data_IF_895011450512
#
_entry.id   IF_895011450512
#
_cell.length_a   1.000
_cell.length_b   1.000
_cell.length_c   1.000
_cell.angle_alpha   90.00
_cell.angle_beta   90.00
_cell.angle_gamma   90.00
#
_symmetry.space_group_name_H-M   'P 1'
#
loop_
_entity.id
_entity.type
_entity.pdbx_description
1 polymer ?
#
# COMPACT_ATOMS: atom_id res chain seq x y z
N UNK A 1 -2.90 -4.40 26.58
CA UNK A 1 -4.14 -3.64 26.12
C UNK A 1 -3.65 -2.88 24.84
N UNK A 2 -4.68 -3.33 23.17
CA UNK A 2 -4.92 -2.59 22.34
C UNK A 2 -5.28 -1.90 22.14
N UNK A 3 -4.13 -0.36 22.15
CA UNK A 3 -5.39 0.74 21.60
C UNK A 3 -5.21 0.99 19.90
N UNK A 4 -6.56 1.51 19.06
CA UNK A 4 -7.00 1.61 18.16
C UNK A 4 -6.99 2.90 17.61
N UNK A 5 -6.27 3.10 16.15
CA UNK A 5 -5.84 4.11 15.38
C UNK A 5 -7.17 4.17 14.58
N UNK A 6 -8.27 4.61 14.51
CA UNK A 6 -9.03 4.86 13.57
C UNK A 6 -8.85 6.42 13.07
N UNK A 7 -8.05 6.39 11.24
CA UNK A 7 -8.73 7.52 10.55
C UNK A 7 -10.07 7.62 9.74
N UNK A 8 -10.46 8.58 10.47
CA UNK A 8 -11.77 8.98 9.34
C UNK A 8 -11.81 10.13 8.31
N UNK A 9 -11.70 9.68 6.71
CA UNK A 9 -10.97 10.49 5.88
C UNK A 9 -12.80 10.78 5.23
N UNK A 10 -12.95 11.79 6.23
CA UNK A 10 -14.71 12.87 5.37
C UNK A 10 -14.31 13.13 4.06
N UNK A 11 -14.89 12.58 3.16
CA UNK A 11 -14.91 12.83 1.68
C UNK A 11 -16.17 13.86 1.48
N UNK A 12 -16.03 15.55 0.90
CA UNK A 12 -16.71 16.52 1.26
C UNK A 12 -16.47 17.08 0.16
N UNK A 13 -16.92 16.99 -1.07
CA UNK A 13 -16.84 17.72 -2.51
C UNK A 13 -15.48 16.90 -3.14
N UNK A 14 -15.42 17.37 -4.14
CA UNK A 14 -13.97 16.49 -4.91
C UNK A 14 -12.96 17.43 -5.13
N UNK A 15 -12.86 18.62 -4.35
CA UNK A 15 -11.91 19.70 -4.75
C UNK A 15 -11.25 20.06 -3.49
N UNK A 16 -11.82 20.04 -2.56
CA UNK A 16 -11.35 20.03 -0.92
C UNK A 16 -11.40 18.49 0.33
N UNK A 17 -9.93 18.33 0.68
CA UNK A 17 -9.95 17.23 1.52
C UNK A 17 -9.77 18.17 2.72
N UNK A 18 -11.14 18.42 3.85
CA UNK A 18 -11.09 18.32 4.74
C UNK A 18 -10.05 17.66 5.99
N UNK A 19 -9.56 18.48 6.54
CA UNK A 19 -8.30 18.42 7.15
C UNK A 19 -8.94 16.80 8.46
N UNK A 20 -8.03 15.50 8.43
CA UNK A 20 -8.44 14.52 9.20
C UNK A 20 -8.62 14.52 10.66
N UNK A 21 -9.75 14.60 10.87
CA UNK A 21 -9.20 14.23 12.98
C UNK A 21 -9.18 13.13 13.18
N UNK A 22 -7.85 13.08 13.94
CA UNK A 22 -7.20 11.82 14.49
C UNK A 22 -8.47 11.53 16.05
N UNK A 23 -9.26 10.52 15.95
CA UNK A 23 -9.77 10.13 17.31
C UNK A 23 -9.44 8.53 17.68
N UNK A 24 -8.51 8.92 18.79
CA UNK A 24 -8.19 7.69 19.73
C UNK A 24 -9.62 7.04 20.35
N UNK A 25 -9.64 5.81 20.17
CA UNK A 25 -11.19 5.15 21.21
C UNK A 25 -10.21 4.22 22.15
N UNK A 26 -10.91 4.04 22.83
CA UNK A 26 -10.81 2.97 23.74
C UNK A 26 -11.70 1.90 23.59
N UNK A 27 -11.53 0.21 23.96
CA UNK A 27 -12.60 -0.45 23.44
C UNK A 27 -14.30 -0.64 23.93
N UNK A 28 -14.26 -0.06 24.81
CA UNK A 28 -15.74 -0.09 25.74
C UNK A 28 -16.57 1.02 24.76
N UNK A 29 -15.88 1.42 23.11
CA UNK A 29 -16.47 2.27 22.83
C UNK A 29 -17.35 1.86 21.45
N UNK A 30 -17.44 0.51 21.47
CA UNK A 30 -18.08 -0.50 20.64
C UNK A 30 -19.76 -0.01 20.04
N UNK A 31 -20.21 -0.25 21.60
CA UNK A 31 -21.81 0.52 21.19
C UNK A 31 -22.40 1.54 20.95
N UNK A 32 -20.97 2.74 20.84
CA UNK A 32 -21.46 3.71 20.35
C UNK A 32 -20.81 3.92 18.38
N UNK A 33 -20.23 2.88 17.99
CA UNK A 33 -20.13 2.76 16.63
C UNK A 33 -21.70 2.00 16.39
N UNK A 34 -21.70 1.55 17.11
CA UNK A 34 -23.28 0.45 16.68
C UNK A 34 -24.62 1.24 17.05
N UNK A 35 -24.89 2.78 18.09
CA UNK A 35 -26.21 3.52 17.81
C UNK A 35 -25.47 4.40 16.73
N UNK A 36 -24.44 5.02 16.46
CA UNK A 36 -24.59 6.01 15.63
C UNK A 36 -24.93 5.67 13.77
N UNK A 37 -24.97 3.91 13.36
CA UNK A 37 -25.05 3.52 12.31
C UNK A 37 -26.67 3.26 12.48
N UNK A 38 -27.46 3.59 13.31
CA UNK A 38 -28.85 3.75 13.27
C UNK A 38 -29.58 4.72 13.33
N UNK A 39 -28.75 6.09 13.30
CA UNK A 39 -29.61 7.74 13.23
C UNK A 39 -29.10 8.40 12.12
N UNK A 40 -27.89 7.80 10.68
CA UNK A 40 -28.11 8.40 9.93
C UNK A 40 -28.56 7.77 8.98
N UNK A 41 -29.32 8.48 7.67
CA UNK A 41 -30.11 7.75 6.62
C UNK A 41 -28.73 6.86 5.24
N UNK A 42 -29.64 6.40 4.55
CA UNK A 42 -29.04 5.06 4.21
C UNK A 42 -27.97 5.32 2.96
N UNK A 43 -27.06 6.72 2.82
CA UNK A 43 -26.25 7.06 1.74
C UNK A 43 -24.67 7.78 1.73
N UNK A 44 -24.62 7.02 3.29
CA UNK A 44 -23.12 7.43 3.45
C UNK A 44 -22.50 6.24 4.07
N UNK A 45 -22.30 4.99 3.10
CA UNK A 45 -21.95 3.69 3.39
C UNK A 45 -20.26 4.24 3.87
N UNK A 46 -19.97 4.34 4.86
CA UNK A 46 -18.65 4.75 5.30
C UNK A 46 -18.25 3.29 4.97
N UNK A 47 -17.03 3.00 3.99
CA UNK A 47 -16.33 1.51 3.93
C UNK A 47 -15.08 1.41 4.64
N UNK A 48 -15.06 1.56 6.53
CA UNK A 48 -14.08 1.13 7.04
C UNK A 48 -14.05 -0.19 6.68
N UNK A 49 -12.50 0.32 6.01
CA UNK A 49 -12.06 -1.35 5.28
C UNK A 49 -11.12 -1.63 6.39
N UNK A 50 -11.68 -2.53 7.57
CA UNK A 50 -10.81 -3.07 8.56
C UNK A 50 -10.89 -4.55 8.19
N UNK A 51 -9.92 -4.43 6.85
CA UNK A 51 -9.17 -6.12 6.51
C UNK A 51 -8.17 -6.68 7.65
N UNK A 52 -7.98 -8.07 7.99
CA UNK A 52 -7.40 -8.81 8.74
C UNK A 52 -5.87 -8.85 7.78
N UNK A 53 -6.08 -8.33 6.95
CA UNK A 53 -4.67 -7.97 5.74
C UNK A 53 -3.58 -6.88 6.63
N UNK A 54 -4.48 -6.00 7.14
CA UNK A 54 -3.39 -4.74 7.49
C UNK A 54 -2.17 -5.22 8.50
N UNK A 55 -2.76 -6.36 9.33
CA UNK A 55 -1.79 -7.00 9.72
C UNK A 55 -0.32 -7.38 9.48
N UNK A 56 -1.08 -8.58 8.24
CA UNK A 56 -0.08 -9.35 7.23
C UNK A 56 0.44 -8.78 6.45
N UNK A 57 -0.05 -7.34 6.26
CA UNK A 57 0.92 -6.32 5.40
C UNK A 57 1.71 -5.79 6.08
N UNK A 58 1.37 -5.19 7.16
CA UNK A 58 2.77 -4.44 8.10
C UNK A 58 4.32 -5.90 8.44
N UNK A 59 3.72 -7.01 8.60
CA UNK A 59 4.65 -8.04 8.45
C UNK A 59 5.33 -8.20 7.30
N UNK A 60 4.99 -8.07 5.93
CA UNK A 60 5.91 -7.86 4.55
C UNK A 60 5.90 -7.08 4.25
N UNK A 61 6.22 -5.42 5.18
CA UNK A 61 6.47 -4.33 4.84
C UNK A 61 7.81 -4.35 5.51
N UNK A 62 7.95 -4.63 6.79
CA UNK A 62 9.37 -4.57 7.81
C UNK A 62 10.11 -4.06 6.95
N UNK A 63 11.08 -5.04 6.22
CA UNK A 63 12.23 -4.93 5.93
C UNK A 63 12.33 -3.90 4.51
N UNK A 64 11.03 -3.84 4.03
CA UNK A 64 10.87 -2.70 2.90
C UNK A 64 10.71 -1.39 3.06
N UNK A 65 10.34 -1.10 4.33
CA UNK A 65 9.76 0.06 5.28
C UNK A 65 11.04 0.37 5.69
N UNK A 66 12.05 -0.02 6.18
CA UNK A 66 13.65 0.40 6.70
C UNK A 66 13.95 1.01 5.38
N UNK A 67 13.77 0.11 4.14
CA UNK A 67 14.89 0.87 2.95
C UNK A 67 14.35 1.89 2.19
N UNK A 68 12.74 1.60 2.11
CA UNK A 68 11.97 3.30 1.75
C UNK A 68 12.15 4.51 3.23
N UNK A 69 12.45 3.76 4.26
CA UNK A 69 12.11 5.72 5.33
C UNK A 69 13.88 5.96 5.37
N UNK A 70 14.77 5.05 4.95
CA UNK A 70 15.87 5.36 4.77
C UNK A 70 16.42 6.80 3.50
N UNK A 71 15.71 6.76 2.73
CA UNK A 71 15.21 7.12 1.34
C UNK A 71 14.50 8.43 0.99
N UNK A 72 13.28 8.27 2.07
CA UNK A 72 12.17 9.67 2.04
C UNK A 72 12.50 10.46 3.27
N UNK A 73 13.73 11.34 3.06
CA UNK A 73 13.56 11.90 4.28
C UNK A 73 12.67 13.32 4.18
N UNK A 74 11.87 13.18 3.59
CA UNK A 74 11.12 14.93 3.61
C UNK A 74 9.44 14.68 3.33
N UNK A 75 9.15 13.14 3.57
CA UNK A 75 7.39 12.67 3.10
C UNK A 75 7.03 12.94 4.68
N UNK A 76 5.74 13.91 4.77
CA UNK A 76 5.00 13.68 5.86
C UNK A 76 4.38 12.21 6.05
N UNK A 77 3.99 11.58 7.30
CA UNK A 77 3.38 10.21 7.41
C UNK A 77 2.17 10.06 6.87
N UNK A 78 1.50 11.52 6.96
CA UNK A 78 -0.19 11.60 6.15
C UNK A 78 0.41 11.57 4.81
N UNK A 79 1.11 12.10 3.87
CA UNK A 79 0.84 12.38 2.57
C UNK A 79 1.87 10.88 2.27
N UNK A 80 2.64 10.11 2.91
CA UNK A 80 2.86 8.87 2.87
C UNK A 80 1.44 7.77 2.67
N UNK A 81 0.72 7.97 4.06
CA UNK A 81 -0.26 7.16 4.16
C UNK A 81 -1.63 7.35 2.53
N UNK A 82 -1.61 8.44 2.55
CA UNK A 82 -2.55 8.91 1.43
C UNK A 82 -2.04 8.39 -0.03
N UNK A 83 -0.93 8.36 -0.38
CA UNK A 83 -0.34 8.02 -1.57
C UNK A 83 0.01 6.54 -1.44
N UNK A 84 0.10 6.00 -0.16
CA UNK A 84 0.06 4.33 -0.45
C UNK A 84 -1.34 3.30 -0.01
N UNK A 85 -2.13 3.96 0.05
CA UNK A 85 -3.93 3.75 0.33
C UNK A 85 -3.86 4.06 -1.39
N UNK A 86 -3.97 5.26 -2.06
CA UNK A 86 -4.32 5.56 -3.51
C UNK A 86 -3.58 4.17 -4.42
N UNK A 87 -2.06 4.18 -4.25
CA UNK A 87 -1.29 3.10 -5.15
C UNK A 87 -1.88 1.72 -5.05
N UNK A 88 -2.87 1.48 -3.51
CA UNK A 88 -3.25 0.21 -3.38
C UNK A 88 -4.90 -0.11 -4.31
N UNK A 89 -5.34 1.06 -4.07
CA UNK A 89 -6.61 1.43 -4.84
C UNK A 89 -6.41 1.08 -6.09
N UNK A 90 -5.30 1.58 -7.05
CA UNK A 90 -4.91 1.35 -8.06
C UNK A 90 -4.71 0.30 -8.47
N UNK A 91 -3.43 -0.75 -8.00
CA UNK A 91 -3.62 -1.61 -7.89
C UNK A 91 -4.90 -2.51 -8.00
N UNK A 92 -5.63 -2.94 -7.35
CA UNK A 92 -7.09 -3.28 -6.66
C UNK A 92 -8.13 -3.40 -7.70
N UNK A 93 -8.08 -1.82 -8.40
CA UNK A 93 -9.42 -1.61 -9.29
C UNK A 93 -8.88 -1.88 -10.66
N UNK A 94 -7.47 -1.70 -10.87
CA UNK A 94 -6.74 -1.73 -12.70
C UNK A 94 -6.23 -3.34 -12.35
N UNK A 95 -6.33 -4.40 -11.56
CA UNK A 95 -6.12 -5.86 -12.04
C UNK A 95 -6.30 -6.48 -13.17
N UNK A 96 -6.79 -6.05 -13.56
CA UNK A 96 -7.64 -7.01 -14.92
C UNK A 96 -6.84 -6.01 -16.09
N UNK A 97 -6.11 -4.36 -16.07
CA UNK A 97 -5.90 -3.60 -16.77
C UNK A 97 -4.01 -2.89 -16.36
N UNK A 98 -3.33 -4.04 -17.16
CA UNK A 98 -1.92 -3.45 -16.18
C UNK A 98 -1.40 -1.94 -16.60
N UNK A 99 -1.89 -2.01 -18.21
CA UNK A 99 -0.99 -1.09 -19.09
C UNK A 99 -2.00 0.27 -18.26
N UNK A 100 -3.47 0.70 -17.79
CA UNK A 100 -3.85 1.54 -17.23
C UNK A 100 -3.54 1.49 -15.90
N UNK A 101 -2.97 0.30 -15.32
CA UNK A 101 -2.81 0.73 -13.42
C UNK A 101 -1.41 1.40 -13.65
N UNK A 102 -0.29 1.04 -14.22
CA UNK A 102 1.06 1.87 -14.75
C UNK A 102 1.20 3.20 -15.14
N UNK A 103 -0.42 3.67 -15.90
CA UNK A 103 -0.38 4.92 -16.18
C UNK A 103 -0.85 5.53 -14.97
N UNK A 104 -2.11 4.95 -13.94
CA UNK A 104 -2.72 5.76 -13.01
C UNK A 104 -1.79 5.43 -11.80
N UNK A 105 -0.67 4.90 -11.63
CA UNK A 105 0.38 5.02 -10.87
C UNK A 105 1.57 6.20 -10.87
N UNK A 106 1.98 6.31 -12.02
CA UNK A 106 2.64 7.45 -12.23
C UNK A 106 2.15 8.75 -12.56
N UNK A 107 1.11 8.70 -13.02
CA UNK A 107 0.01 10.08 -12.95
C UNK A 107 -0.17 10.95 -12.01
N UNK A 108 0.74 10.58 -10.30
CA UNK A 108 -0.10 11.02 -9.36
C UNK A 108 0.42 12.59 -9.34
N UNK A 109 -0.34 13.18 -9.00
CA UNK A 109 0.10 14.94 -9.02
C UNK A 109 0.68 14.99 -7.78
N UNK A 110 1.80 14.81 -7.13
CA UNK A 110 2.25 14.90 -6.03
C UNK A 110 3.52 15.33 -5.95
N UNK A 111 4.33 16.42 -4.91
CA UNK A 111 4.89 17.36 -5.00
C UNK A 111 6.34 16.55 -4.69
N UNK A 112 6.77 15.01 -4.34
CA UNK A 112 7.32 14.47 -4.02
C UNK A 112 7.40 13.29 -5.02
N UNK A 113 8.60 12.73 -4.72
CA UNK A 113 9.19 11.83 -5.25
C UNK A 113 8.46 10.02 -4.14
N UNK A 114 7.83 9.33 -5.07
CA UNK A 114 7.42 8.33 -5.04
C UNK A 114 7.14 6.93 -4.98
N UNK A 115 8.24 7.22 -6.26
CA UNK A 115 8.78 5.63 -6.76
C UNK A 115 9.34 4.45 -5.99
N UNK A 116 10.15 4.93 -4.49
CA UNK A 116 10.20 3.93 -3.39
C UNK A 116 9.14 3.69 -2.91
N UNK A 117 7.73 4.43 -2.58
CA UNK A 117 6.65 4.23 -2.31
C UNK A 117 6.19 3.12 -3.27
N UNK A 118 5.57 3.20 -4.69
CA UNK A 118 5.23 2.38 -5.41
C UNK A 118 5.91 0.94 -5.33
N UNK A 119 7.24 0.63 -5.39
CA UNK A 119 7.69 -0.84 -5.94
C UNK A 119 7.48 -0.89 -4.18
N UNK A 120 7.66 -0.83 -3.30
CA UNK A 120 7.26 -0.92 -1.55
C UNK A 120 6.01 -1.31 -1.64
N UNK A 121 4.79 -1.01 -2.14
CA UNK A 121 3.07 -1.18 -2.51
C UNK A 121 3.37 -1.77 -2.87
N UNK A 122 3.88 -2.30 -4.34
CA UNK A 122 3.86 -3.56 -4.86
C UNK A 122 4.35 -4.80 -4.35
N UNK A 123 5.96 -4.20 -3.99
CA UNK A 123 5.92 -6.48 -3.04
C UNK A 123 5.42 -6.32 -2.04
N UNK A 124 4.93 -5.15 -1.07
CA UNK A 124 3.72 -5.65 -0.08
C UNK A 124 2.86 -6.54 -0.21
N UNK A 125 2.08 -6.60 -1.79
CA UNK A 125 0.85 -7.18 -2.01
C UNK A 125 1.32 -8.46 -2.22
N UNK A 126 2.86 -8.37 -3.25
CA UNK A 126 3.10 -9.73 -3.75
C UNK A 126 3.91 -10.81 -2.49
N UNK A 127 4.07 -9.94 -1.24
CA UNK A 127 4.64 -10.59 -0.74
C UNK A 127 3.51 -10.71 0.65
N UNK A 128 2.31 -10.50 0.55
CA UNK A 128 1.26 -10.61 1.32
C UNK A 128 0.89 -11.85 1.68
N UNK A 129 0.87 -12.09 3.44
CA UNK A 129 -0.24 -13.54 4.14
C UNK A 129 -0.89 -13.50 3.99
N UNK A 130 -1.91 -14.40 4.15
CA UNK A 130 -1.37 -15.97 3.75
C UNK A 130 -0.79 -15.88 2.34
N UNK A 131 -1.79 -14.62 1.39
CA UNK A 131 -1.69 -14.93 -0.05
C UNK A 131 -1.99 -14.04 -0.21
N UNK A 132 -1.26 -13.65 -1.90
CA UNK A 132 -1.09 -12.09 -2.14
C UNK A 132 -2.99 -12.00 -2.95
N UNK A 133 -3.40 -11.04 -3.33
CA UNK A 133 -4.50 -10.76 -3.13
C UNK A 133 -5.16 -11.43 -5.17
N UNK A 134 -3.69 -10.85 -5.80
CA UNK A 134 -3.77 -10.90 -7.45
C UNK A 134 -2.66 -12.18 -7.64
N UNK A 135 -2.38 -12.82 -8.86
CA UNK A 135 -1.83 -13.57 -9.23
C UNK A 135 -0.07 -12.97 -9.28
N UNK A 136 0.87 -13.74 -8.67
CA UNK A 136 2.27 -12.94 -8.66
C UNK A 136 2.33 -12.27 -9.91
N UNK A 137 2.40 -12.96 -11.33
CA UNK A 137 2.46 -12.40 -12.57
C UNK A 137 1.83 -11.44 -12.86
N UNK A 138 0.70 -10.84 -12.05
CA UNK A 138 0.26 -9.54 -12.24
C UNK A 138 1.08 -8.23 -12.10
N UNK A 139 1.70 -8.51 -10.62
CA UNK A 139 2.99 -7.28 -10.15
C UNK A 139 4.44 -7.28 -11.06
N UNK A 140 4.62 -8.71 -11.35
CA UNK A 140 6.10 -8.81 -12.54
C UNK A 140 5.22 -7.95 -13.90
N UNK A 141 4.36 -7.97 -14.24
CA UNK A 141 3.70 -7.12 -15.07
C UNK A 141 4.14 -6.01 -15.21
N UNK A 142 2.97 -5.48 -14.26
CA UNK A 142 2.81 -4.16 -13.57
C UNK A 142 4.73 -3.71 -13.48
N UNK A 143 5.09 -4.00 -12.82
CA UNK A 143 6.54 -3.53 -12.53
C UNK A 143 7.43 -3.49 -13.92
N UNK A 144 7.09 -4.30 -15.29
CA UNK A 144 7.63 -4.21 -16.33
C UNK A 144 7.31 -2.73 -16.84
N UNK A 145 5.48 -2.36 -17.36
CA UNK A 145 5.01 -1.66 -17.10
C UNK A 145 5.79 -0.13 -17.07
N UNK A 146 5.82 -0.37 -15.56
CA UNK A 146 6.21 0.89 -14.66
C UNK A 146 8.09 1.24 -14.63
N UNK A 147 8.77 0.32 -15.45
CA UNK A 147 9.91 0.45 -15.43
C UNK A 147 10.46 0.80 -17.35
N UNK A 148 8.94 0.33 -17.70
CA UNK A 148 8.67 1.86 -19.67
C UNK A 148 8.61 3.07 -19.08
N UNK A 149 7.38 3.18 -18.15
CA UNK A 149 6.96 4.34 -18.35
C UNK A 149 8.25 5.17 -17.54
N UNK A 150 9.03 4.67 -16.58
CA UNK A 150 10.15 5.61 -15.76
C UNK A 150 11.14 5.15 -16.06
N UNK A 151 11.82 4.84 -17.27
CA UNK A 151 12.79 4.00 -17.44
C UNK A 151 13.83 4.74 -16.69
N UNK A 152 14.38 5.71 -16.51
CA UNK A 152 15.49 7.31 -15.17
C UNK A 152 15.37 6.81 -13.91
N UNK A 153 14.50 6.11 -13.28
CA UNK A 153 14.28 6.29 -12.08
C UNK A 153 14.10 4.94 -11.25
N UNK A 154 12.66 4.23 -11.79
CA UNK A 154 11.75 3.15 -11.36
C UNK A 154 12.71 1.72 -11.29
N UNK A 155 13.81 1.41 -12.63
CA UNK A 155 14.46 0.25 -12.59
C UNK A 155 15.29 0.23 -11.74
N UNK A 156 16.04 1.55 -10.84
CA UNK A 156 17.44 1.42 -9.78
C UNK A 156 16.64 1.68 -8.35
N UNK A 157 15.25 1.74 -8.49
CA UNK A 157 14.37 2.05 -6.96
C UNK A 157 13.85 -0.19 -6.91
N UNK A 158 13.59 -0.63 -8.27
CA UNK A 158 13.49 -1.82 -8.05
C UNK A 158 14.18 -2.79 -7.19
N UNK A 159 15.59 -1.93 -8.08
CA UNK A 159 16.89 -2.99 -7.76
C UNK A 159 17.24 -2.91 -6.31
N UNK A 160 17.40 -1.32 -6.05
CA UNK A 160 17.58 -1.36 -4.58
C UNK A 160 16.89 -2.05 -3.76
N UNK A 161 15.11 -2.52 -4.05
CA UNK A 161 13.83 -2.48 -2.82
C UNK A 161 14.38 -4.20 -3.11
N UNK A 162 14.83 -4.89 -3.73
CA UNK A 162 15.22 -6.55 -4.25
C UNK A 162 16.56 -6.36 -3.53
N UNK A 163 17.57 -5.77 -3.23
CA UNK A 163 18.75 -5.82 -3.20
C UNK A 163 18.88 -5.67 -1.03
N UNK A 164 18.10 -4.90 -0.70
CA UNK A 164 17.33 -5.11 0.49
C UNK A 164 16.65 -6.38 1.10
N UNK A 165 15.40 -6.73 0.10
CA UNK A 165 15.01 -7.77 0.69
C UNK A 165 15.95 -9.32 0.85
N UNK A 166 17.06 -9.06 -0.30
CA UNK A 166 18.08 -10.14 -0.25
C UNK A 166 18.90 -10.23 1.03
N UNK A 167 18.93 -8.74 1.69
CA UNK A 167 20.08 -8.50 2.43
C UNK A 167 19.41 -9.24 3.83
N UNK A 168 18.00 -9.28 3.86
CA UNK A 168 16.80 -10.03 5.09
C UNK A 168 16.23 -10.92 4.92
N UNK A 169 16.78 -11.84 3.85
CA UNK A 169 16.22 -13.17 3.35
C UNK A 169 16.12 -13.98 4.05
N UNK A 170 16.85 -13.96 5.45
CA UNK A 170 16.66 -15.15 6.30
C UNK A 170 15.52 -14.68 7.41
N UNK A 171 15.11 -13.41 7.84
CA UNK A 171 14.14 -13.08 8.45
C UNK A 171 12.99 -12.93 7.90
N UNK A 172 12.84 -13.33 6.53
CA UNK A 172 11.26 -13.90 5.56
C UNK A 172 10.98 -15.07 5.67
N UNK A 173 9.46 -15.15 5.95
CA UNK A 173 8.89 -15.99 5.66
C UNK A 173 9.20 -16.71 4.67
N UNK A 174 8.83 -18.24 5.03
CA UNK A 174 9.02 -19.14 3.92
C UNK A 174 8.40 -19.22 2.67
N UNK A 175 7.51 -18.98 2.78
CA UNK A 175 6.50 -18.88 1.46
C UNK A 175 6.74 -17.02 0.68
N UNK A 176 7.06 -16.27 1.52
CA UNK A 176 7.32 -14.89 1.13
C UNK A 176 8.74 -14.89 0.18
N UNK A 177 9.38 -15.67 0.90
CA UNK A 177 11.07 -16.13 0.35
C UNK A 177 10.62 -16.91 -1.19
N UNK A 178 9.97 -17.95 -0.42
CA UNK A 178 9.74 -18.46 -2.07
C UNK A 178 8.83 -17.69 -3.35
N UNK A 179 7.81 -16.72 -2.76
CA UNK A 179 7.54 -15.99 -4.16
C UNK A 179 8.30 -15.11 -4.65
N UNK A 180 9.68 -14.29 -3.24
CA UNK A 180 10.55 -13.38 -4.06
C UNK A 180 11.42 -13.79 -5.12
N UNK A 181 11.61 -15.65 -4.84
CA UNK A 181 12.58 -16.26 -6.01
C UNK A 181 12.07 -16.29 -6.93
N UNK A 182 10.76 -16.79 -7.55
CA UNK A 182 9.90 -17.18 -8.19
C UNK A 182 9.80 -16.22 -8.83
N UNK A 183 9.32 -14.97 -8.28
CA UNK A 183 9.05 -13.55 -8.93
C UNK A 183 10.41 -13.46 -9.97
N UNK A 184 11.52 -13.03 -8.70
CA UNK A 184 12.61 -12.48 -9.34
C UNK A 184 13.16 -13.28 -10.62
N UNK A 185 12.96 -14.70 -10.91
CA UNK A 185 13.30 -15.60 -11.84
C UNK A 185 12.72 -15.34 -13.33
N UNK A 186 11.29 -15.06 -12.59
CA UNK A 186 10.46 -14.36 -13.88
C UNK A 186 11.26 -13.13 -14.33
N UNK A 187 11.43 -12.37 -14.00
CA UNK A 187 11.45 -10.46 -14.15
C UNK A 187 12.72 -11.09 -14.93
N UNK A 188 14.12 -11.68 -14.53
CA UNK A 188 15.51 -11.51 -15.58
C UNK A 188 15.03 -12.05 -16.38
#
# INVERSE_FOLDING_TARGET
MKTFTAILVGYKDPFLISSPIRATFSIESLAILLFLTTLLPLELYWYVKFSPDSLAISASKVPILTFSFLLMQDLQPIDRFIAEEYLLDVLFFFNGCRKECASYMVGLPVPFRYEYLMAETIFSQLLLLPQPPFKPMYYTLVIIDLCKALPGAFPAVVAGAVRALFEKIADLDMECRTRLILWFSHHL
#
